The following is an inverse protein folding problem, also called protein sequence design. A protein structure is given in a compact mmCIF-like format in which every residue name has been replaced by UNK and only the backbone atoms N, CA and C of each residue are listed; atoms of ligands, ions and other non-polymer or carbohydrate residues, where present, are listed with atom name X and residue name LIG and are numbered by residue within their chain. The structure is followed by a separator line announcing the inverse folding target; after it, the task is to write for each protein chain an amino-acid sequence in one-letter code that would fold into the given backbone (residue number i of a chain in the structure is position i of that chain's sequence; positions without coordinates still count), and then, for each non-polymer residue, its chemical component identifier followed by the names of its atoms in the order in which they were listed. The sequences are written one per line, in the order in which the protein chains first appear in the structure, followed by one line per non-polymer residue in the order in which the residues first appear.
data_IF_818127337110
#
_entry.id   IF_818127337110
#
_cell.length_a   1.000
_cell.length_b   1.000
_cell.length_c   1.000
_cell.angle_alpha   90.00
_cell.angle_beta   90.00
_cell.angle_gamma   90.00
#
_symmetry.space_group_name_H-M   'P 1'
#
loop_
_entity.id
_entity.type
_entity.pdbx_description
1 polymer ?
#
# COMPACT_ATOMS: atom_id res chain seq x y z
N UNK A 1 4.25 -47.37 -4.87
CA UNK A 1 4.04 -46.18 -5.05
C UNK A 1 4.64 -45.16 -5.06
N UNK A 2 4.89 -44.65 -5.90
CA UNK A 2 5.51 -43.20 -6.04
C UNK A 2 4.58 -42.09 -5.47
N UNK A 3 4.86 -40.84 -4.92
CA UNK A 3 4.29 -40.18 -4.27
C UNK A 3 4.88 -38.77 -5.17
N UNK A 4 3.96 -38.92 -6.33
CA UNK A 4 3.89 -38.30 -7.70
C UNK A 4 4.01 -36.49 -6.86
N UNK A 5 4.93 -36.24 -8.20
CA UNK A 5 5.70 -34.81 -7.81
C UNK A 5 4.43 -33.46 -7.84
N UNK A 6 3.26 -33.57 -7.09
CA UNK A 6 2.33 -33.09 -6.76
C UNK A 6 1.82 -32.25 -5.61
N UNK A 7 2.67 -31.85 -4.87
CA UNK A 7 3.28 -31.26 -3.77
C UNK A 7 3.28 -29.46 -3.80
N UNK A 8 4.02 -29.06 -4.93
CA UNK A 8 4.37 -27.68 -5.11
C UNK A 8 3.31 -26.45 -5.49
N UNK A 9 2.07 -27.06 -6.18
CA UNK A 9 1.71 -26.05 -6.93
C UNK A 9 0.74 -25.13 -6.01
N UNK A 10 0.29 -26.15 -5.05
CA UNK A 10 -0.61 -25.47 -3.92
C UNK A 10 0.27 -24.48 -3.20
N UNK A 11 1.52 -24.14 -2.75
CA UNK A 11 2.48 -23.41 -2.10
C UNK A 11 2.41 -22.48 -3.00
N UNK A 12 3.09 -22.56 -4.14
CA UNK A 12 2.66 -21.37 -5.21
C UNK A 12 1.48 -20.59 -5.70
N UNK A 13 0.02 -21.39 -5.38
CA UNK A 13 -1.12 -20.48 -5.39
C UNK A 13 -0.94 -19.66 -4.33
N UNK A 14 -0.99 -20.14 -3.18
CA UNK A 14 -0.97 -19.76 -1.74
C UNK A 14 -0.32 -18.19 -1.76
N UNK A 15 0.78 -18.51 -2.10
CA UNK A 15 1.73 -16.58 -2.28
C UNK A 15 0.79 -16.07 -3.25
N UNK A 16 0.85 -16.47 -4.35
CA UNK A 16 0.36 -15.65 -5.31
C UNK A 16 -0.93 -14.76 -4.70
N UNK A 17 -1.98 -15.64 -4.38
CA UNK A 17 -3.19 -14.70 -3.55
C UNK A 17 -2.48 -14.01 -2.51
N UNK A 18 -1.74 -14.66 -1.72
CA UNK A 18 -1.26 -12.98 -0.88
C UNK A 18 -0.99 -12.11 -1.03
N UNK A 19 0.19 -12.29 -2.43
CA UNK A 19 1.06 -11.39 -3.41
C UNK A 19 -0.08 -10.37 -3.63
N UNK A 20 -1.52 -10.89 -4.37
CA UNK A 20 -2.34 -10.17 -4.97
C UNK A 20 -3.41 -9.15 -3.80
N UNK A 21 -3.61 -10.08 -3.30
CA UNK A 21 -4.15 -9.28 -1.72
C UNK A 21 -3.52 -8.26 -0.87
N UNK A 22 -2.27 -8.29 -1.37
CA UNK A 22 -1.12 -7.07 -0.44
C UNK A 22 -0.83 -6.23 -1.49
N UNK A 23 -1.12 -6.41 -2.57
CA UNK A 23 -1.03 -5.32 -3.64
C UNK A 23 -2.34 -4.75 -4.03
N UNK A 24 -3.70 -5.18 -3.72
CA UNK A 24 -4.74 -4.95 -3.78
C UNK A 24 -5.25 -3.90 -2.73
N UNK A 25 -4.16 -4.39 -1.48
CA UNK A 25 -4.15 -3.56 0.20
C UNK A 25 -3.45 -2.18 -0.35
N UNK A 26 -2.28 -2.41 -0.64
CA UNK A 26 -1.57 -1.18 -0.83
C UNK A 26 -1.90 -0.29 -2.05
N UNK A 27 -2.57 -0.79 -3.13
CA UNK A 27 -3.49 0.17 -3.91
C UNK A 27 -4.90 1.10 -3.38
N UNK A 28 -5.29 0.38 -2.34
CA UNK A 28 -6.19 1.30 -1.72
C UNK A 28 -5.38 2.70 -0.89
N UNK A 29 -4.83 1.62 -0.42
CA UNK A 29 -4.37 2.49 0.75
C UNK A 29 -3.47 4.00 0.12
N UNK A 30 -3.07 3.65 -0.80
CA UNK A 30 -2.31 4.68 -2.18
C UNK A 30 -3.60 5.62 -2.61
N UNK A 31 -4.79 5.32 -2.50
CA UNK A 31 -5.84 6.51 -2.85
C UNK A 31 -6.19 6.83 -1.55
N UNK A 32 -6.61 6.23 -0.53
CA UNK A 32 -6.55 7.05 0.59
C UNK A 32 -5.29 8.33 0.98
N UNK A 33 -4.41 7.80 0.89
CA UNK A 33 -3.05 8.45 1.19
C UNK A 33 -3.43 10.04 0.06
N UNK A 34 -3.67 9.71 -1.56
CA UNK A 34 -3.96 10.50 -2.03
C UNK A 34 -5.13 11.75 -1.76
N UNK A 35 -6.48 10.92 -1.09
CA UNK A 35 -7.84 11.43 -0.99
C UNK A 35 -6.89 12.87 0.18
N UNK A 36 -6.69 12.07 1.35
CA UNK A 36 -6.15 12.99 2.58
C UNK A 36 -4.98 13.67 1.82
N UNK A 37 -4.06 13.71 1.11
CA UNK A 37 -3.60 14.68 0.60
C UNK A 37 -4.57 15.91 -0.17
N UNK A 38 -5.11 15.83 -0.82
CA UNK A 38 -6.04 16.47 -1.50
C UNK A 38 -7.41 17.32 -0.50
N UNK A 39 -7.32 16.58 0.77
CA UNK A 39 -8.19 17.42 1.53
C UNK A 39 -7.41 18.24 2.42
N UNK A 40 -5.99 18.05 2.66
CA UNK A 40 -4.77 18.94 3.47
C UNK A 40 -4.67 20.57 2.33
N UNK A 41 -5.02 20.11 0.69
CA UNK A 41 -4.44 21.42 0.06
C UNK A 41 -5.76 21.92 0.09
N UNK A 42 -7.37 21.83 0.03
CA UNK A 42 -8.78 22.41 0.29
C UNK A 42 -8.16 22.96 1.69
N UNK A 43 -8.00 22.69 2.97
CA UNK A 43 -7.57 23.17 4.34
C UNK A 43 -6.66 24.21 4.42
N UNK A 44 -5.94 24.10 3.46
CA UNK A 44 -4.28 25.28 3.36
C UNK A 44 -3.13 24.30 3.74
N UNK A 45 -3.23 23.18 4.61
CA UNK A 45 -2.29 22.49 5.32
C UNK A 45 -1.64 21.45 4.40
N UNK A 46 -1.34 21.55 3.74
CA UNK A 46 -0.68 20.62 2.54
C UNK A 46 0.56 20.75 2.72
N UNK A 47 1.56 20.37 2.99
CA UNK A 47 2.90 20.54 3.06
C UNK A 47 3.33 20.61 4.55
N UNK A 48 2.10 20.28 5.34
CA UNK A 48 2.78 20.46 6.85
C UNK A 48 2.74 19.60 7.82
N UNK A 49 3.56 18.71 8.49
CA UNK A 49 3.64 17.50 8.83
C UNK A 49 2.95 17.75 10.11
N UNK A 50 1.81 16.65 10.03
CA UNK A 50 0.94 15.92 10.91
C UNK A 50 1.71 15.96 12.60
N UNK A 51 2.52 15.94 12.94
CA UNK A 51 3.28 15.29 14.24
C UNK A 51 4.06 16.08 14.65
N UNK A 52 4.41 17.58 13.61
CA UNK A 52 5.23 18.34 14.49
C UNK A 52 4.84 19.57 14.06
N UNK A 53 3.73 20.11 13.17
CA UNK A 53 3.05 21.11 12.64
C UNK A 53 4.00 22.14 11.96
N UNK A 54 5.25 21.63 11.62
CA UNK A 54 5.89 22.28 10.76
C UNK A 54 5.89 22.12 9.25
N UNK A 55 6.22 23.33 8.58
CA UNK A 55 6.22 22.87 6.89
C UNK A 55 7.33 21.95 6.48
N UNK A 56 7.01 21.65 5.93
CA UNK A 56 7.58 20.06 4.80
C UNK A 56 8.56 21.02 3.75
N UNK A 57 9.77 20.90 3.35
CA UNK A 57 10.76 21.70 2.56
C UNK A 57 10.14 20.95 1.36
N UNK A 58 10.04 22.04 0.55
CA UNK A 58 9.59 21.16 -0.98
C UNK A 58 10.75 20.47 -1.82
N UNK A 59 11.88 20.36 -1.31
CA UNK A 59 12.87 19.73 -1.99
C UNK A 59 12.53 18.24 -1.27
N UNK A 60 12.04 17.30 -2.01
CA UNK A 60 12.19 15.46 -1.89
C UNK A 60 12.42 14.95 -3.04
#
# INVERSE_FOLDING_TARGET
MQFDEESGEGDTLAVERERDLALSAQARAAVDQIDAALERIRAGTYGVCVTSGRAIPQER
#
